data_IF_731613595880
#
_entry.id   IF_731613595880
#
_cell.length_a   1.000
_cell.length_b   1.000
_cell.length_c   1.000
_cell.angle_alpha   90.00
_cell.angle_beta   90.00
_cell.angle_gamma   90.00
#
_symmetry.space_group_name_H-M   'P 1'
#
loop_
_entity.id
_entity.type
_entity.pdbx_description
1 polymer ?
#
# COMPACT_ATOMS: atom_id res chain seq x y z
N UNK A 1 -10.86 53.08 10.37
CA UNK A 1 -9.75 51.83 10.80
C UNK A 1 -9.99 50.81 11.75
N UNK A 2 -11.33 50.84 12.25
CA UNK A 2 -11.46 49.55 12.72
C UNK A 2 -11.99 48.12 11.71
N UNK A 3 -12.98 48.92 10.67
CA UNK A 3 -13.84 47.93 9.80
C UNK A 3 -12.82 47.48 8.84
N UNK A 4 -11.92 47.80 8.48
CA UNK A 4 -10.76 47.31 7.38
C UNK A 4 -9.86 46.39 8.07
N UNK A 5 -9.87 46.43 9.27
CA UNK A 5 -8.96 44.98 10.35
C UNK A 5 -10.05 44.15 10.16
N UNK A 6 -10.80 44.04 10.34
CA UNK A 6 -12.25 43.45 10.53
C UNK A 6 -12.03 42.41 9.22
N UNK A 7 -12.38 42.94 8.41
CA UNK A 7 -12.30 42.81 6.97
C UNK A 7 -10.97 42.00 6.59
N UNK A 8 -9.63 42.39 6.82
CA UNK A 8 -8.71 41.28 6.37
C UNK A 8 -8.66 40.14 7.40
N UNK A 9 -9.17 40.27 8.85
CA UNK A 9 -9.15 39.50 9.36
C UNK A 9 -10.41 38.08 8.94
N UNK A 10 -11.36 37.87 8.58
CA UNK A 10 -12.34 37.43 8.03
C UNK A 10 -11.48 36.78 6.53
N UNK A 11 -10.99 37.59 5.76
CA UNK A 11 -10.41 37.49 4.11
C UNK A 11 -8.90 35.85 5.09
N UNK A 12 -8.44 36.68 5.62
CA UNK A 12 -7.32 35.91 6.40
C UNK A 12 -7.42 34.51 6.93
N UNK A 13 -8.31 34.51 7.94
CA UNK A 13 -9.21 33.28 8.32
C UNK A 13 -10.30 32.15 7.50
N UNK A 14 -11.05 32.82 6.18
CA UNK A 14 -11.19 32.59 5.06
C UNK A 14 -10.38 31.39 4.29
N UNK A 15 -9.31 32.10 4.20
CA UNK A 15 -7.91 31.37 2.69
C UNK A 15 -7.50 30.65 3.87
N UNK A 16 -7.61 30.74 4.68
CA UNK A 16 -6.43 29.82 5.59
C UNK A 16 -7.62 28.14 5.81
N UNK A 17 -8.76 28.76 6.05
CA UNK A 17 -9.54 27.17 6.00
C UNK A 17 -9.63 27.11 4.38
N UNK A 18 -9.99 27.91 3.50
CA UNK A 18 -9.77 26.78 2.07
C UNK A 18 -8.27 26.21 2.25
N UNK A 19 -7.66 26.67 2.47
CA UNK A 19 -6.52 26.20 2.00
C UNK A 19 -6.08 24.90 2.86
N UNK A 20 -6.84 24.64 4.02
CA UNK A 20 -6.55 23.52 5.06
C UNK A 20 -7.50 22.70 4.40
N UNK A 21 -8.77 22.66 3.89
CA UNK A 21 -9.75 21.64 3.12
C UNK A 21 -9.14 21.15 2.00
N UNK A 22 -8.12 22.44 1.35
CA UNK A 22 -7.72 21.44 -0.24
C UNK A 22 -6.50 20.12 0.31
N UNK A 23 -5.68 20.82 1.87
CA UNK A 23 -4.36 19.69 1.70
C UNK A 23 -5.30 18.42 2.11
N UNK A 24 -6.39 18.72 3.58
CA UNK A 24 -6.96 17.03 3.71
C UNK A 24 -7.36 16.22 2.42
N UNK A 25 -8.42 16.99 1.69
CA UNK A 25 -9.25 16.57 0.64
C UNK A 25 -7.83 15.50 -0.32
N UNK A 26 -6.51 16.62 -0.55
CA UNK A 26 -5.36 16.24 -1.50
C UNK A 26 -4.99 14.76 -0.58
N UNK A 27 -4.71 14.85 0.70
CA UNK A 27 -4.27 14.16 1.03
C UNK A 27 -4.99 12.42 0.98
N UNK A 28 -6.36 12.72 1.36
CA UNK A 28 -7.29 11.86 1.24
C UNK A 28 -7.36 11.00 0.26
N UNK A 29 -7.60 11.83 -1.22
CA UNK A 29 -7.54 11.47 -2.13
C UNK A 29 -6.60 10.19 -2.43
N UNK A 30 -5.12 10.92 -1.97
CA UNK A 30 -3.80 10.42 -2.47
C UNK A 30 -3.76 8.84 -1.34
N UNK A 31 -4.12 8.90 -0.33
CA UNK A 31 -4.32 7.76 0.56
C UNK A 31 -5.56 6.58 -0.42
N UNK A 32 -6.59 7.26 -0.81
CA UNK A 32 -7.46 6.04 -1.50
C UNK A 32 -7.00 5.87 -2.61
N UNK A 33 -6.35 6.36 -3.58
CA UNK A 33 -5.13 6.38 -4.33
C UNK A 33 -3.79 5.26 -4.23
N UNK A 34 -3.39 5.60 -3.22
CA UNK A 34 -2.98 4.13 -2.22
C UNK A 34 -3.38 3.10 -2.15
N UNK A 35 -4.47 2.90 -1.88
CA UNK A 35 -5.29 1.78 -1.16
C UNK A 35 -5.96 0.91 -2.63
N UNK A 36 -5.90 1.96 -3.88
CA UNK A 36 -6.92 1.33 -4.76
C UNK A 36 -5.26 1.02 -5.82
N UNK A 37 -3.94 1.08 -5.42
CA UNK A 37 -2.93 0.98 -6.34
C UNK A 37 -2.59 -0.55 -5.43
N UNK A 38 -2.74 -0.36 -4.05
CA UNK A 38 -2.51 -1.82 -3.44
C UNK A 38 -3.46 -2.74 -3.75
N UNK A 39 -4.52 -2.54 -4.09
CA UNK A 39 -5.42 -3.52 -4.27
C UNK A 39 -5.33 -4.00 -5.91
N UNK A 40 -4.81 -3.45 -6.70
CA UNK A 40 -4.90 -3.69 -8.53
C UNK A 40 -3.29 -4.28 -8.44
N UNK A 41 -2.09 -4.12 -7.52
CA UNK A 41 -0.96 -4.96 -7.31
C UNK A 41 -1.03 -5.90 -6.96
N UNK A 42 -1.89 -6.26 -5.89
CA UNK A 42 -2.38 -7.72 -5.48
C UNK A 42 -3.20 -8.45 -6.58
N UNK A 43 -4.13 -7.55 -7.28
CA UNK A 43 -4.78 -8.52 -8.22
C UNK A 43 -3.78 -8.97 -9.41
N UNK A 44 -2.72 -8.25 -9.61
CA UNK A 44 -1.76 -8.48 -10.61
C UNK A 44 -0.44 -9.16 -10.05
N UNK A 45 0.02 -9.34 -8.86
CA UNK A 45 0.36 -10.61 -8.20
C UNK A 45 -0.33 -11.81 -8.45
N UNK A 46 -1.77 -12.24 -8.46
CA UNK A 46 -2.29 -13.12 -8.08
C UNK A 46 -2.76 -13.77 -9.87
N UNK A 47 -2.66 -13.09 -10.95
CA UNK A 47 -2.80 -13.44 -11.84
C UNK A 47 -1.68 -13.65 -12.84
N UNK A 48 -0.29 -13.26 -12.10
CA UNK A 48 0.53 -13.47 -12.63
C UNK A 48 1.86 -14.85 -12.30
N UNK A 49 1.35 -14.87 -10.54
CA UNK A 49 2.26 -15.83 -9.57
C UNK A 49 1.53 -17.32 -10.21
N UNK A 50 2.41 -17.77 -10.81
CA UNK A 50 2.50 -19.15 -11.28
C UNK A 50 2.00 -20.05 -10.12
N UNK A 51 0.26 -20.93 -10.79
CA UNK A 51 -0.24 -21.92 -9.35
C UNK A 51 0.79 -22.84 -9.36
N UNK A 52 0.14 -23.12 -7.45
CA UNK A 52 1.10 -23.36 -6.81
C UNK A 52 0.52 -25.06 -6.59
N UNK A 53 1.44 -26.28 -7.07
CA UNK A 53 0.72 -27.73 -6.83
C UNK A 53 0.11 -27.88 -5.37
N UNK A 54 -1.28 -28.60 -5.72
CA UNK A 54 -2.49 -28.58 -4.45
C UNK A 54 -1.28 -28.69 -3.16
N UNK A 55 -0.05 -29.79 -3.21
CA UNK A 55 0.33 -30.33 -1.94
C UNK A 55 1.35 -28.96 -1.44
N UNK A 56 1.29 -27.83 -1.49
CA UNK A 56 1.97 -26.17 -0.93
C UNK A 56 0.47 -26.10 0.05
N UNK A 57 -0.83 -26.29 -0.50
CA UNK A 57 -2.07 -25.90 0.45
C UNK A 57 -2.03 -26.81 1.99
N UNK A 58 -0.80 -27.93 2.32
CA UNK A 58 -0.91 -28.62 3.16
C UNK A 58 0.41 -27.48 3.79
N UNK A 59 0.19 -27.52 5.61
CA UNK A 59 1.18 -27.23 6.23
C UNK A 59 2.65 -27.85 5.60
N UNK A 60 4.06 -27.04 6.15
CA UNK A 60 4.94 -27.55 6.12
C UNK A 60 5.53 -28.91 6.36
N UNK A 61 4.89 -28.60 7.67
CA UNK A 61 5.29 -29.84 8.98
C UNK A 61 5.00 -31.18 8.58
N UNK A 62 3.20 -30.97 7.68
CA UNK A 62 2.42 -32.10 7.19
C UNK A 62 2.60 -32.62 5.79
N UNK A 63 3.62 -32.14 5.48
CA UNK A 63 4.05 -32.40 3.75
C UNK A 63 4.84 -33.42 4.22
N UNK A 64 5.43 -34.70 3.49
CA UNK A 64 5.58 -36.21 3.77
C UNK A 64 7.25 -35.63 3.26
N UNK A 65 7.89 -34.78 3.79
CA UNK A 65 9.19 -34.86 3.25
C UNK A 65 10.10 -34.21 2.33
N UNK A 66 9.14 -34.45 0.96
CA UNK A 66 9.41 -34.37 -0.45
C UNK A 66 9.27 -32.77 -0.95
N UNK A 67 8.22 -32.25 -0.66
CA UNK A 67 8.15 -31.13 -1.54
C UNK A 67 9.16 -30.13 -1.07
N UNK A 68 9.86 -29.62 -2.28
CA UNK A 68 10.67 -28.23 -1.93
C UNK A 68 9.78 -27.59 -1.66
N UNK A 69 10.51 -26.15 -0.85
CA UNK A 69 9.55 -24.96 -0.91
C UNK A 69 9.05 -24.32 -1.92
N UNK A 70 8.18 -23.07 -1.83
CA UNK A 70 7.57 -22.54 -3.15
C UNK A 70 8.45 -21.96 -4.24
N UNK A 71 8.69 -21.95 -5.48
CA UNK A 71 9.80 -21.03 -6.02
C UNK A 71 10.09 -20.09 -6.11
N UNK A 72 11.08 -19.89 -6.20
CA UNK A 72 11.64 -18.54 -5.89
C UNK A 72 10.85 -17.41 -6.26
N UNK A 73 10.37 -17.79 -7.69
CA UNK A 73 9.68 -16.67 -8.56
C UNK A 73 8.36 -16.25 -7.86
N UNK A 74 7.75 -17.77 -7.26
CA UNK A 74 6.52 -17.44 -6.35
C UNK A 74 6.37 -15.45 -5.15
N UNK A 75 7.92 -15.99 -5.19
CA UNK A 75 8.41 -14.98 -3.50
C UNK A 75 8.69 -13.28 -4.46
N UNK A 76 9.67 -13.54 -5.46
CA UNK A 76 9.83 -12.60 -6.34
C UNK A 76 8.60 -11.79 -6.84
N UNK A 77 7.73 -12.48 -7.20
CA UNK A 77 6.28 -11.79 -7.80
C UNK A 77 5.70 -10.97 -6.91
N UNK A 78 5.28 -11.53 -5.63
CA UNK A 78 4.85 -10.89 -4.52
C UNK A 78 5.20 -9.73 -3.75
N UNK A 79 7.25 -10.07 -3.89
CA UNK A 79 8.03 -8.44 -3.36
C UNK A 79 7.46 -7.83 -4.81
N UNK A 80 7.41 -7.58 -5.91
CA UNK A 80 7.89 -6.78 -6.55
C UNK A 80 6.91 -5.98 -6.86
N UNK A 81 5.85 -5.47 -6.32
CA UNK A 81 4.86 -4.31 -6.38
C UNK A 81 5.18 -3.40 -5.33
N UNK A 82 5.80 -3.98 -3.37
CA UNK A 82 6.21 -3.21 -2.20
C UNK A 82 7.60 -2.63 -2.97
N UNK A 83 8.57 -3.51 -3.30
CA UNK A 83 9.68 -3.06 -3.63
C UNK A 83 9.42 -1.92 -4.91
N UNK A 84 8.81 -2.58 -5.94
CA UNK A 84 8.64 -0.67 -7.32
C UNK A 84 8.03 0.78 -6.18
N UNK A 85 7.27 0.48 -5.72
CA UNK A 85 6.41 1.36 -5.00
C UNK A 85 7.05 2.06 -3.50
N UNK A 86 7.72 1.03 -2.76
CA UNK A 86 8.92 2.27 -2.04
C UNK A 86 9.94 2.45 -2.26
N UNK A 87 10.69 1.89 -3.30
CA UNK A 87 11.67 1.95 -3.96
C UNK A 87 11.34 3.36 -5.00
N UNK A 88 10.50 3.52 -5.54
CA UNK A 88 9.74 4.71 -6.23
C UNK A 88 10.02 5.95 -5.50
N UNK A 89 8.97 5.80 -4.10
CA UNK A 89 8.99 6.56 -3.50
C UNK A 89 9.56 6.80 -2.80
N UNK A 90 10.80 5.95 -2.20
CA UNK A 90 11.90 6.63 -1.19
C UNK A 90 12.45 7.51 -2.21
N UNK A 91 12.88 7.41 -3.48
CA UNK A 91 13.86 8.14 -4.50
C UNK A 91 13.04 9.37 -4.26
N UNK A 92 11.76 9.76 -4.55
CA UNK A 92 10.46 10.84 -4.37
C UNK A 92 11.03 11.58 -3.56
N UNK A 93 10.14 10.70 -2.41
CA UNK A 93 10.75 11.61 -0.57
C UNK A 93 11.98 11.77 -0.33
N UNK A 94 13.46 11.28 -1.23
CA UNK A 94 14.78 12.06 -0.28
C UNK A 94 14.66 13.26 -1.38
N UNK A 95 14.26 13.15 -2.86
CA UNK A 95 14.37 14.09 -3.71
C UNK A 95 13.60 15.59 -3.71
N UNK A 96 12.61 15.24 -3.03
CA UNK A 96 11.49 15.78 -2.96
C UNK A 96 10.76 16.41 -1.53
N UNK A 97 10.99 17.10 -1.35
CA UNK A 97 10.70 17.97 -0.04
C UNK A 97 9.54 18.12 0.36
N UNK A 98 9.02 18.82 -0.67
CA UNK A 98 7.53 19.49 -0.42
C UNK A 98 6.51 18.53 -0.97
N UNK A 99 7.20 17.43 -1.69
CA UNK A 99 6.20 16.06 -2.12
C UNK A 99 5.87 15.27 -0.85
N UNK A 100 6.76 15.06 -0.10
CA UNK A 100 6.71 14.16 1.17
C UNK A 100 5.68 13.51 1.67
N UNK A 101 4.91 14.28 2.10
CA UNK A 101 3.17 13.88 2.62
C UNK A 101 2.48 13.60 1.40
N UNK A 102 2.67 13.89 0.52
CA UNK A 102 1.80 12.47 -0.76
C UNK A 102 2.74 11.21 -0.62
N UNK A 103 3.54 11.51 -0.67
CA UNK A 103 4.29 9.89 -0.99
C UNK A 103 3.76 8.99 0.90
N UNK A 104 3.92 9.86 1.59
CA UNK A 104 3.70 9.27 3.01
C UNK A 104 2.47 9.00 3.01
N UNK A 105 1.12 9.81 2.59
CA UNK A 105 -0.12 9.23 2.42
C UNK A 105 -0.50 8.18 1.21
N UNK A 106 0.30 8.23 0.32
CA UNK A 106 0.23 6.86 -0.72
C UNK A 106 0.60 5.73 -0.37
N UNK A 107 2.03 5.51 0.73
CA UNK A 107 2.28 4.68 1.05
C UNK A 107 1.18 4.23 2.11
N UNK A 108 0.99 5.06 3.41
CA UNK A 108 0.56 4.58 3.82
C UNK A 108 -1.00 4.27 3.75
N UNK A 109 -1.75 4.47 2.82
CA UNK A 109 -3.20 3.61 1.55
C UNK A 109 -2.85 2.32 1.33
N UNK A 110 -1.44 2.59 0.39
CA UNK A 110 -0.81 1.08 0.13
C UNK A 110 -0.68 0.20 1.19
N UNK A 111 0.36 0.19 2.30
CA UNK A 111 0.95 -0.40 3.29
C UNK A 111 -0.51 -1.23 4.34
N UNK A 112 -1.52 -0.28 3.75
CA UNK A 112 -2.82 -0.84 4.96
C UNK A 112 -3.37 -2.08 3.87
N UNK A 113 -3.34 -1.95 2.91
CA UNK A 113 -4.16 -2.98 1.86
C UNK A 113 -3.30 -4.12 1.35
N UNK A 114 -2.44 -4.01 0.89
CA UNK A 114 -1.43 -4.65 0.02
C UNK A 114 -1.05 -5.85 1.09
N UNK A 115 -0.33 -5.66 2.30
CA UNK A 115 0.29 -6.64 3.09
C UNK A 115 -1.12 -7.76 3.77
N UNK A 116 -2.17 -7.14 3.68
CA UNK A 116 -3.29 -8.02 4.47
C UNK A 116 -3.73 -8.84 3.17
N UNK A 117 -3.98 -8.69 1.99
CA UNK A 117 -4.27 -8.96 0.99
C UNK A 117 -2.94 -10.39 0.84
N UNK A 118 -1.65 -9.62 0.28
CA UNK A 118 -0.65 -10.87 0.03
C UNK A 118 -0.34 -11.30 1.37
N UNK A 119 -0.66 -11.39 2.54
CA UNK A 119 -0.29 -12.67 3.94
C UNK A 119 -1.90 -13.32 3.27
N UNK A 120 -2.82 -13.01 3.29
CA UNK A 120 -4.26 -13.91 3.85
C UNK A 120 -3.57 -14.35 2.60
N UNK A 121 -3.37 -14.45 0.76
CA UNK A 121 -3.48 -14.72 0.09
C UNK A 121 -1.86 -15.98 0.27
N UNK A 122 -0.96 -15.95 0.42
CA UNK A 122 0.20 -16.81 0.80
C UNK A 122 0.10 -17.37 1.65
N UNK A 123 -0.93 -16.91 2.84
CA UNK A 123 -1.43 -18.24 4.00
C UNK A 123 -2.22 -19.43 3.12
N UNK A 124 -3.60 -18.61 2.32
CA UNK A 124 -3.74 -19.65 1.60
C UNK A 124 -3.11 -21.15 1.23
N UNK A 125 -1.86 -20.06 0.12
CA UNK A 125 -0.86 -21.25 -0.71
C UNK A 125 -0.30 -21.87 -0.23
N UNK A 126 0.50 -21.52 1.02
CA UNK A 126 1.54 -22.13 1.19
C UNK A 126 1.46 -22.73 2.49
N UNK A 127 0.52 -22.15 3.57
CA UNK A 127 -0.01 -22.56 4.99
C UNK A 127 -1.62 -23.56 4.87
N UNK A 128 -2.05 -23.74 4.07
CA UNK A 128 -3.06 -24.21 4.24
C UNK A 128 -4.04 -23.47 5.83
N UNK A 129 -5.07 -23.12 6.06
CA UNK A 129 -5.34 -22.97 7.24
C UNK A 129 -6.07 -24.23 8.00
N UNK A 130 -4.94 -24.74 8.32
CA UNK A 130 -4.88 -26.41 9.02
C UNK A 130 -5.01 -25.59 10.36
N UNK A 131 -5.78 -25.71 11.19
CA UNK A 131 -5.53 -25.71 12.86
C UNK A 131 -4.23 -26.35 12.99
N UNK A 132 -3.48 -25.75 14.05
CA UNK A 132 -2.03 -26.80 14.56
C UNK A 132 -2.33 -27.44 15.17
#
# INVERSE_FOLDING_TARGET
MADSDQADFARLHRWWIVRHVVVVVLQAMVFVGGCVLAFYSAVWALRTTPDLPAAYAVPARDRAGELPGPPIMYWLIWALPPTLIYGIGGIMFWRWKAGRWIVGFLWAGFTVIFPIIALLWIGMDVGGFAPS
#
